data_IF_556862005806
#
_entry.id   IF_556862005806
#
_cell.length_a   1.000
_cell.length_b   1.000
_cell.length_c   1.000
_cell.angle_alpha   90.00
_cell.angle_beta   90.00
_cell.angle_gamma   90.00
#
_symmetry.space_group_name_H-M   'P 1'
#
loop_
_entity.id
_entity.type
_entity.pdbx_description
1 polymer ?
#
# COMPACT_ATOMS: atom_id res chain seq x y z
N UNK A 1 -7.95 6.82 13.42
CA UNK A 1 -7.74 7.63 12.80
C UNK A 1 -7.09 8.88 13.06
N UNK A 2 -5.59 8.33 12.41
CA UNK A 2 -4.35 9.43 12.30
C UNK A 2 -4.69 11.00 11.58
N UNK A 3 -5.22 12.08 12.79
CA UNK A 3 -4.95 13.04 12.09
C UNK A 3 -3.69 13.56 11.84
N UNK A 4 -3.50 13.56 10.43
CA UNK A 4 -2.47 14.34 9.80
C UNK A 4 -2.05 15.98 10.36
N UNK A 5 -1.11 16.05 10.59
CA UNK A 5 -0.60 17.36 11.03
C UNK A 5 -0.13 18.38 9.98
N UNK A 6 -1.13 19.20 9.89
CA UNK A 6 -1.16 20.28 8.90
C UNK A 6 0.02 21.69 9.17
N UNK A 7 0.95 21.62 8.37
CA UNK A 7 1.92 22.89 9.14
C UNK A 7 1.24 24.12 8.58
N UNK A 8 2.09 25.44 8.46
CA UNK A 8 1.68 26.61 8.68
C UNK A 8 1.15 26.92 6.77
N UNK A 9 0.51 27.85 6.53
CA UNK A 9 0.42 27.98 5.41
C UNK A 9 1.65 29.15 4.80
N UNK A 10 2.39 28.89 4.24
CA UNK A 10 3.07 29.73 3.39
C UNK A 10 3.12 30.69 1.96
N UNK A 11 2.74 32.18 2.17
CA UNK A 11 2.52 32.98 0.98
C UNK A 11 4.04 33.19 0.45
N UNK A 12 4.40 33.20 -1.05
CA UNK A 12 5.66 33.49 -1.55
C UNK A 12 5.59 34.65 -2.41
N UNK A 13 6.33 35.20 -2.87
CA UNK A 13 5.81 35.85 -3.81
C UNK A 13 6.77 35.48 -5.31
N UNK A 14 6.33 34.83 -6.56
CA UNK A 14 6.50 34.67 -7.78
C UNK A 14 6.95 35.79 -8.48
N UNK A 15 8.52 35.54 -9.40
CA UNK A 15 8.76 36.88 -10.56
C UNK A 15 7.98 37.95 -10.94
N UNK A 16 6.84 37.11 -11.77
CA UNK A 16 5.58 38.38 -12.30
C UNK A 16 5.12 39.24 -11.21
N UNK A 17 4.76 38.49 -10.16
CA UNK A 17 4.33 39.33 -8.67
C UNK A 17 5.35 40.50 -8.24
N UNK A 18 6.86 40.22 -8.03
CA UNK A 18 7.72 41.06 -8.05
C UNK A 18 7.74 42.35 -9.03
N UNK A 19 8.02 41.78 -10.19
CA UNK A 19 7.53 42.89 -11.44
C UNK A 19 6.92 43.49 -11.39
N UNK A 20 5.35 43.46 -11.02
CA UNK A 20 4.03 43.75 -10.75
C UNK A 20 4.22 44.88 -9.95
N UNK A 21 4.98 44.64 -8.68
CA UNK A 21 5.13 45.14 -7.41
C UNK A 21 6.12 46.57 -7.49
N UNK A 22 7.53 46.24 -8.50
CA UNK A 22 8.38 47.12 -8.85
C UNK A 22 7.50 48.44 -9.84
N UNK A 23 6.59 47.60 -10.67
CA UNK A 23 6.06 48.72 -11.30
C UNK A 23 4.82 49.62 -11.00
N UNK A 24 4.14 49.07 -10.24
CA UNK A 24 3.15 49.47 -8.67
C UNK A 24 3.99 50.47 -7.68
N UNK A 25 5.02 50.11 -7.68
CA UNK A 25 6.03 51.13 -6.99
C UNK A 25 6.35 52.66 -7.58
N UNK A 26 7.12 51.78 -9.02
CA UNK A 26 7.30 53.10 -9.52
C UNK A 26 6.22 54.34 -10.01
N UNK A 27 4.66 53.79 -10.47
CA UNK A 27 3.46 54.31 -10.77
C UNK A 27 3.69 55.79 -9.29
N UNK A 28 3.63 55.06 -8.62
CA UNK A 28 2.87 55.16 -6.66
C UNK A 28 4.35 56.77 -6.95
N UNK A 29 5.68 56.42 -7.40
CA UNK A 29 6.89 57.68 -6.95
C UNK A 29 6.15 58.35 -8.21
N UNK A 30 5.79 58.32 -9.32
CA UNK A 30 5.54 58.99 -10.33
C UNK A 30 4.33 60.08 -10.13
N UNK A 31 3.00 59.45 -9.37
CA UNK A 31 2.43 59.94 -8.80
C UNK A 31 2.33 61.42 -7.88
N UNK A 32 3.42 61.00 -7.07
CA UNK A 32 3.68 61.77 -6.21
C UNK A 32 4.78 62.84 -6.71
N UNK A 33 5.72 62.59 -7.50
CA UNK A 33 6.02 63.50 -8.50
C UNK A 33 5.30 64.51 -9.11
N UNK A 34 4.36 64.22 -9.46
CA UNK A 34 3.80 65.01 -10.90
C UNK A 34 2.27 65.42 -10.50
N UNK A 35 1.58 64.78 -8.52
CA UNK A 35 0.52 65.13 -8.38
C UNK A 35 -1.28 65.09 -8.97
N UNK A 36 -0.42 63.38 -9.76
CA UNK A 36 -1.55 62.92 -10.76
C UNK A 36 -2.35 61.98 -9.98
N UNK A 37 -3.80 62.31 -9.36
CA UNK A 37 -4.49 61.63 -8.49
C UNK A 37 -5.20 60.28 -9.75
N UNK A 38 -5.35 60.53 -10.91
CA UNK A 38 -5.09 59.20 -11.56
C UNK A 38 -4.33 58.06 -11.56
N UNK A 39 -2.81 58.45 -11.50
CA UNK A 39 -1.86 57.38 -11.37
C UNK A 39 -1.99 56.44 -9.97
N UNK A 40 -2.39 57.53 -9.23
CA UNK A 40 -2.78 56.94 -7.24
C UNK A 40 -3.75 56.26 -7.70
N UNK A 41 -5.18 56.47 -8.37
CA UNK A 41 -5.97 55.44 -7.99
C UNK A 41 -5.42 53.91 -9.09
N UNK A 42 -4.92 53.87 -10.10
CA UNK A 42 -4.54 53.24 -10.83
C UNK A 42 -3.26 52.02 -10.09
N UNK A 43 -2.55 53.00 -9.22
CA UNK A 43 -1.65 51.88 -8.40
C UNK A 43 -2.37 51.72 -7.25
N UNK A 44 -3.28 51.94 -6.29
CA UNK A 44 -3.79 51.88 -5.39
C UNK A 44 -4.66 49.99 -6.06
N UNK A 45 -5.58 50.23 -7.05
CA UNK A 45 -5.94 49.26 -7.81
C UNK A 45 -4.94 48.54 -7.97
N UNK A 46 -4.26 48.50 -8.09
CA UNK A 46 -3.22 47.07 -8.39
C UNK A 46 -2.65 46.60 -6.97
N UNK A 47 -2.35 47.35 -6.10
CA UNK A 47 -2.12 46.80 -4.69
C UNK A 47 -3.37 46.26 -4.05
N UNK A 48 -4.86 46.72 -4.38
CA UNK A 48 -5.87 45.74 -3.99
C UNK A 48 -6.01 44.76 -5.07
N UNK A 49 -5.70 44.32 -6.19
CA UNK A 49 -5.74 43.40 -6.72
C UNK A 49 -4.18 42.28 -6.20
N UNK A 50 -3.58 42.51 -6.24
CA UNK A 50 -2.11 42.16 -5.33
C UNK A 50 -2.23 41.10 -4.33
N UNK A 51 -3.45 42.22 -3.24
CA UNK A 51 -3.87 41.67 -1.63
C UNK A 51 -4.86 40.69 -2.23
N UNK A 52 -5.91 41.00 -2.71
CA UNK A 52 -7.13 40.21 -3.00
C UNK A 52 -6.90 39.03 -4.10
N UNK A 53 -5.46 38.51 -4.40
CA UNK A 53 -5.06 37.51 -4.96
C UNK A 53 -4.73 36.76 -3.87
N UNK A 54 -3.63 37.16 -3.08
CA UNK A 54 -2.79 36.29 -2.14
C UNK A 54 -4.14 35.98 -1.01
N UNK A 55 -5.27 37.09 -0.90
CA UNK A 55 -6.25 36.38 -0.04
C UNK A 55 -6.88 35.48 -0.24
N UNK A 56 -7.27 35.28 -2.34
CA UNK A 56 -8.42 34.08 -2.85
C UNK A 56 -6.82 33.05 -2.25
N UNK A 57 -5.90 33.00 -3.18
CA UNK A 57 -4.90 32.25 -2.50
C UNK A 57 -4.90 31.35 -1.20
N UNK A 58 -4.50 32.42 -0.18
CA UNK A 58 -4.92 31.75 0.88
C UNK A 58 -6.31 30.77 1.35
N UNK A 59 -7.30 31.42 1.58
CA UNK A 59 -8.55 31.05 1.19
C UNK A 59 -8.78 30.20 0.79
N UNK A 60 -8.42 29.25 -0.71
CA UNK A 60 -8.63 28.05 -1.40
C UNK A 60 -7.58 27.15 -0.41
N UNK A 61 -6.39 27.59 0.16
CA UNK A 61 -5.78 25.82 0.34
C UNK A 61 -5.78 25.91 1.78
N UNK A 62 -7.08 27.07 2.71
CA UNK A 62 -7.18 26.71 3.91
C UNK A 62 -7.93 25.73 3.88
N UNK A 63 -8.89 25.75 3.06
CA UNK A 63 -10.53 24.75 2.94
C UNK A 63 -9.61 23.47 2.35
N UNK A 64 -8.81 23.67 1.94
CA UNK A 64 -8.37 21.96 1.60
C UNK A 64 -8.34 21.02 2.59
N UNK A 65 -8.85 20.21 3.21
CA UNK A 65 -8.49 18.86 3.99
C UNK A 65 -8.00 17.98 2.67
N UNK A 66 -6.90 17.38 3.11
CA UNK A 66 -5.88 16.12 2.09
C UNK A 66 -5.66 15.40 3.14
N UNK A 67 -6.23 14.06 2.99
CA UNK A 67 -5.75 12.86 3.65
C UNK A 67 -5.53 11.63 2.36
N UNK A 68 -4.53 10.91 3.18
CA UNK A 68 -3.65 10.23 2.27
C UNK A 68 -4.05 9.10 2.51
N UNK A 69 -4.49 8.35 1.58
CA UNK A 69 -5.27 7.06 1.62
C UNK A 69 -4.00 5.67 1.79
N UNK A 70 -4.48 4.89 2.47
CA UNK A 70 -2.71 4.14 3.19
C UNK A 70 -2.46 3.15 1.49
N UNK A 71 -1.56 3.23 0.97
CA UNK A 71 -0.88 2.23 0.05
C UNK A 71 -0.79 0.97 -0.10
N UNK A 72 -1.30 0.48 -0.59
CA UNK A 72 -0.99 -1.10 -0.72
C UNK A 72 0.29 -2.20 -0.69
N UNK A 73 1.02 -2.59 -0.62
CA UNK A 73 1.93 -3.50 -0.35
C UNK A 73 2.06 -3.51 -2.11
N UNK A 74 4.21 -3.66 -2.25
CA UNK A 74 4.16 -3.62 -3.40
C UNK A 74 5.44 -4.09 -3.47
N UNK A 75 5.79 -4.90 -4.75
CA UNK A 75 7.19 -5.60 -4.76
C UNK A 75 8.31 -4.80 -4.89
N UNK A 76 9.37 -4.99 -4.45
CA UNK A 76 10.62 -4.84 -4.47
C UNK A 76 11.24 -3.80 -5.88
N UNK A 77 11.46 -2.92 -6.05
CA UNK A 77 11.81 -2.32 -7.54
C UNK A 77 10.68 -1.80 -8.48
N UNK A 78 9.33 -2.19 -8.10
CA UNK A 78 8.55 -1.43 -9.15
C UNK A 78 7.99 -0.13 -8.38
N UNK A 79 7.35 0.77 -9.55
CA UNK A 79 7.33 2.11 -8.85
C UNK A 79 5.67 1.83 -8.21
N UNK A 80 5.35 2.74 -7.32
CA UNK A 80 4.61 2.57 -6.78
C UNK A 80 3.61 3.96 -6.68
N UNK A 81 2.30 3.71 -6.01
CA UNK A 81 1.07 4.59 -6.42
C UNK A 81 1.18 5.28 -4.82
N UNK A 82 0.64 6.31 -4.64
CA UNK A 82 0.72 7.06 -3.98
C UNK A 82 -0.90 7.83 -4.07
N UNK A 83 -2.18 7.55 -3.55
CA UNK A 83 -3.06 8.72 -3.48
C UNK A 83 -3.92 9.16 -2.36
N UNK A 84 -3.37 10.10 -2.84
CA UNK A 84 -4.64 11.42 -1.74
C UNK A 84 -5.46 12.05 -2.17
N UNK A 85 -6.66 12.34 -1.08
CA UNK A 85 -7.75 12.58 -1.36
C UNK A 85 -7.45 14.11 -1.06
N UNK A 86 -8.20 15.09 -1.76
CA UNK A 86 -8.86 16.29 -1.26
C UNK A 86 -10.28 16.55 -1.29
N UNK A 87 -10.92 17.07 0.07
CA UNK A 87 -11.73 17.15 0.25
C UNK A 87 -12.11 18.77 0.34
N UNK A 88 -12.82 19.34 -0.39
CA UNK A 88 -13.54 20.85 -0.15
C UNK A 88 -14.76 20.94 -0.45
N UNK A 89 -15.66 22.03 0.44
CA UNK A 89 -16.95 22.19 0.29
C UNK A 89 -16.98 23.38 -1.18
N UNK A 90 -15.60 23.69 -1.90
CA UNK A 90 -15.74 24.83 -2.75
C UNK A 90 -15.16 24.59 -3.79
N UNK A 91 -15.37 24.68 -5.11
CA UNK A 91 -13.70 24.09 -6.45
C UNK A 91 -12.61 24.66 -5.63
N UNK A 92 -11.70 24.13 -6.23
CA UNK A 92 -10.06 23.84 -5.76
C UNK A 92 -9.79 24.59 -7.03
N UNK A 93 -9.22 25.27 -6.93
CA UNK A 93 -8.04 25.91 -7.83
C UNK A 93 -6.74 24.69 -8.59
N UNK A 94 -6.41 24.32 -9.37
CA UNK A 94 -5.04 23.39 -9.58
C UNK A 94 -4.35 23.68 -8.42
N UNK A 95 -4.19 22.45 -8.17
CA UNK A 95 -3.51 22.37 -7.35
C UNK A 95 -1.76 21.46 -7.67
N UNK A 96 -0.58 21.65 -6.88
CA UNK A 96 0.16 20.81 -7.35
C UNK A 96 0.21 20.01 -5.99
N UNK A 97 1.01 18.44 -6.04
CA UNK A 97 0.56 18.12 -4.95
C UNK A 97 2.28 17.44 -5.25
N UNK A 98 3.01 17.58 -4.59
CA UNK A 98 4.63 16.98 -4.01
C UNK A 98 4.80 16.42 -3.13
N UNK A 99 5.62 15.21 -3.44
CA UNK A 99 6.27 14.30 -2.42
C UNK A 99 7.40 14.29 -1.88
N UNK A 100 8.26 15.85 -2.67
CA UNK A 100 9.69 15.89 -1.64
C UNK A 100 10.59 14.90 -2.41
N UNK A 101 10.34 14.13 -3.12
CA UNK A 101 11.26 12.82 -3.78
C UNK A 101 11.23 13.41 -5.24
N UNK A 102 12.60 13.23 -6.11
CA UNK A 102 13.00 13.83 -7.40
C UNK A 102 11.79 13.16 -7.89
N UNK A 103 11.52 13.91 -9.04
CA UNK A 103 10.71 13.96 -10.14
C UNK A 103 8.98 13.50 -9.52
N UNK A 104 8.92 13.21 -8.39
CA UNK A 104 7.85 12.89 -7.97
C UNK A 104 6.03 14.02 -7.55
N UNK A 105 6.29 14.68 -8.72
CA UNK A 105 4.82 15.91 -8.54
C UNK A 105 3.79 15.38 -9.53
N UNK A 106 2.59 15.61 -8.82
CA UNK A 106 1.46 15.44 -9.58
C UNK A 106 0.69 16.72 -9.79
N UNK A 107 0.02 17.19 -10.66
CA UNK A 107 -0.24 18.36 -11.06
C UNK A 107 -2.07 17.77 -11.40
N UNK A 108 -3.11 18.39 -10.27
CA UNK A 108 -4.38 18.53 -10.51
C UNK A 108 -4.88 19.77 -11.59
N UNK A 109 -6.05 19.52 -11.77
CA UNK A 109 -6.68 20.23 -12.63
C UNK A 109 -7.68 21.40 -11.51
N UNK A 110 -8.77 21.87 -12.15
CA UNK A 110 -9.48 22.60 -11.26
C UNK A 110 -10.21 21.35 -10.71
N UNK A 111 -10.37 21.37 -9.42
CA UNK A 111 -11.12 19.78 -8.65
C UNK A 111 -12.35 20.30 -8.29
N UNK A 112 -13.82 19.91 -8.87
CA UNK A 112 -15.24 20.18 -8.56
C UNK A 112 -15.09 20.31 -6.88
N UNK A 113 -16.68 20.63 -6.09
CA UNK A 113 -16.85 20.52 -5.14
C UNK A 113 -16.80 19.12 -4.45
N UNK A 114 -16.26 18.66 -3.59
CA UNK A 114 -16.18 16.87 -2.80
C UNK A 114 -14.88 16.94 -2.63
N UNK A 115 -14.89 14.95 -2.88
CA UNK A 115 -13.86 14.26 -2.76
C UNK A 115 -13.27 14.27 -4.04
N UNK A 116 -11.80 14.93 -4.28
CA UNK A 116 -11.07 14.09 -5.75
C UNK A 116 -9.90 13.39 -5.00
N UNK A 117 -9.42 12.65 -5.53
CA UNK A 117 -8.42 11.70 -5.45
C UNK A 117 -7.15 12.02 -6.93
N UNK A 118 -6.01 12.22 -5.94
CA UNK A 118 -5.08 12.19 -7.28
C UNK A 118 -3.63 11.14 -6.71
N UNK A 119 -3.44 10.57 -7.79
CA UNK A 119 -2.47 9.75 -7.95
C UNK A 119 -1.15 9.93 -8.01
N UNK A 120 -0.36 10.17 -7.43
CA UNK A 120 1.73 10.34 -7.02
C UNK A 120 2.15 8.99 -7.56
N UNK A 121 3.14 9.09 -8.17
CA UNK A 121 3.85 7.73 -8.54
C UNK A 121 5.24 7.85 -7.77
N UNK A 122 5.17 7.08 -6.96
CA UNK A 122 6.32 6.98 -6.10
C UNK A 122 7.65 5.74 -6.91
N UNK A 123 9.04 6.01 -6.58
CA UNK A 123 9.80 5.47 -6.98
C UNK A 123 10.15 4.28 -7.14
N UNK A 124 10.60 3.44 -7.49
CA UNK A 124 11.22 1.92 -7.45
C UNK A 124 12.06 1.71 -6.13
N UNK A 125 11.69 1.46 -4.77
CA UNK A 125 12.72 1.63 -3.49
C UNK A 125 12.98 -0.25 -3.40
N UNK A 126 13.62 -0.60 -3.00
CA UNK A 126 14.15 -1.63 -2.52
C UNK A 126 13.01 -2.20 -0.86
N UNK A 127 13.04 -3.49 -0.77
CA UNK A 127 12.15 -4.25 -0.17
C UNK A 127 12.08 -3.19 1.54
N UNK A 128 11.01 -3.67 2.24
CA UNK A 128 10.85 -3.02 3.93
C UNK A 128 10.09 -2.07 4.04
N UNK A 129 9.95 -1.62 4.96
CA UNK A 129 8.87 -0.16 5.54
C UNK A 129 9.39 1.04 5.15
N UNK A 130 8.61 1.35 3.68
CA UNK A 130 9.21 3.14 3.59
C UNK A 130 8.43 3.98 4.14
N UNK A 131 9.17 5.12 4.80
CA UNK A 131 8.25 6.03 5.59
C UNK A 131 7.68 6.95 4.26
N UNK A 132 6.34 7.03 4.19
CA UNK A 132 6.23 8.25 3.35
C UNK A 132 7.04 10.00 3.52
N UNK A 133 7.28 10.55 2.78
CA UNK A 133 7.85 11.51 2.65
C UNK A 133 6.68 12.95 3.11
N UNK A 134 7.38 13.84 3.51
CA UNK A 134 6.13 15.06 4.16
C UNK A 134 6.08 15.92 2.33
N UNK A 135 4.86 15.92 2.13
CA UNK A 135 3.99 16.15 1.44
C UNK A 135 3.41 18.00 1.47
N UNK A 136 3.51 18.40 -0.05
CA UNK A 136 3.75 19.77 -0.08
C UNK A 136 2.58 20.15 -1.13
N UNK A 137 1.28 20.41 -0.80
CA UNK A 137 0.08 21.01 -1.85
C UNK A 137 1.01 22.52 -2.31
N UNK A 138 0.79 22.86 -3.63
CA UNK A 138 1.05 24.89 -3.50
C UNK A 138 0.02 24.88 -4.92
N UNK A 139 0.11 25.76 -4.78
CA UNK A 139 -1.19 26.66 -5.84
C UNK A 139 -0.46 28.17 -6.15
N UNK A 140 -0.56 28.37 -7.52
CA UNK A 140 -0.05 29.48 -7.73
C UNK A 140 -1.24 31.03 -8.06
N UNK A 141 -2.93 30.16 -7.93
CA UNK A 141 -3.96 30.34 -8.10
C UNK A 141 -4.16 32.14 -7.01
N UNK A 142 -5.27 33.03 -7.90
CA UNK A 142 -5.31 32.80 -9.12
C UNK A 142 -4.74 33.66 -10.14
N UNK A 143 -3.91 34.22 -9.77
CA UNK A 143 -3.31 35.86 -10.89
C UNK A 143 -1.91 35.12 -11.27
N UNK A 144 -1.24 33.81 -10.50
CA UNK A 144 -0.09 33.70 -10.45
C UNK A 144 0.95 34.63 -9.79
N UNK A 145 0.61 35.50 -9.16
CA UNK A 145 1.32 36.78 -8.46
C UNK A 145 2.41 36.21 -7.20
N UNK A 146 1.85 35.43 -6.54
CA UNK A 146 1.75 34.37 -5.66
C UNK A 146 2.27 32.72 -5.76
N UNK A 147 2.75 32.42 -4.98
CA UNK A 147 2.93 30.93 -4.82
C UNK A 147 2.05 30.48 -2.94
N UNK A 148 1.14 29.82 -3.26
CA UNK A 148 0.88 29.64 -1.67
C UNK A 148 0.99 28.01 -1.66
N UNK A 149 1.76 27.90 -0.35
CA UNK A 149 2.30 26.61 -0.09
C UNK A 149 1.80 26.03 1.50
N UNK A 150 1.58 24.71 1.53
CA UNK A 150 1.09 24.03 2.60
C UNK A 150 1.61 22.50 2.48
N UNK A 151 2.70 22.89 3.48
CA UNK A 151 3.02 21.14 4.10
C UNK A 151 2.06 20.01 4.72
N UNK A 152 2.31 19.44 4.63
CA UNK A 152 1.67 17.81 5.47
C UNK A 152 2.15 16.83 5.47
N UNK A 153 2.29 16.17 6.81
CA UNK A 153 2.62 14.87 7.06
C UNK A 153 1.82 13.48 7.00
N UNK A 154 1.98 12.42 6.31
CA UNK A 154 1.19 11.19 6.59
C UNK A 154 1.70 10.64 7.58
N UNK A 155 2.32 10.67 8.19
CA UNK A 155 2.30 9.85 9.31
C UNK A 155 2.76 8.07 9.17
N UNK A 156 2.38 7.88 8.07
CA UNK A 156 2.32 6.43 7.81
C UNK A 156 3.54 6.27 6.38
N UNK A 157 3.43 4.78 6.50
CA UNK A 157 4.42 4.04 5.40
C UNK A 157 3.81 3.19 4.10
N UNK A 158 4.86 2.69 3.64
CA UNK A 158 4.20 1.99 1.85
C UNK A 158 5.29 0.49 2.86
N UNK A 159 4.56 -0.92 2.77
CA UNK A 159 5.37 -2.11 2.90
C UNK A 159 5.80 -2.48 1.20
N UNK A 160 7.12 -2.94 1.14
CA UNK A 160 7.85 -3.63 0.20
C UNK A 160 8.26 -4.31 0.45
N UNK A 161 7.60 -5.67 -0.15
CA UNK A 161 7.82 -6.85 -0.31
C UNK A 161 9.15 -7.53 -0.96
N UNK A 162 9.94 -8.41 -0.99
CA UNK A 162 10.80 -9.14 -2.08
C UNK A 162 10.14 -9.37 -3.46
N UNK A 163 10.32 -9.04 -4.26
CA UNK A 163 10.02 -9.31 -5.58
C UNK A 163 10.09 -10.91 -6.11
N UNK A 164 8.83 -11.43 -5.88
CA UNK A 164 8.17 -12.79 -6.42
C UNK A 164 9.56 -13.17 -8.09
N UNK A 165 9.91 -14.03 -7.46
CA UNK A 165 10.80 -15.38 -8.42
C UNK A 165 10.00 -16.50 -8.86
N UNK A 166 9.90 -16.52 -10.02
CA UNK A 166 9.09 -18.00 -10.07
C UNK A 166 10.01 -19.25 -10.19
N UNK A 167 9.82 -19.89 -10.16
CA UNK A 167 10.83 -21.34 -10.73
C UNK A 167 12.26 -21.80 -10.10
N UNK A 168 12.05 -20.98 -8.32
CA UNK A 168 12.78 -21.51 -7.87
C UNK A 168 12.69 -23.06 -7.26
N UNK A 169 13.21 -24.42 -7.42
CA UNK A 169 13.14 -25.02 -6.71
C UNK A 169 13.25 -25.17 -5.21
N UNK A 170 12.10 -26.09 -4.80
CA UNK A 170 12.65 -26.59 -3.63
C UNK A 170 13.41 -27.52 -3.40
N UNK A 171 14.75 -27.15 -2.82
CA UNK A 171 16.03 -28.12 -2.39
C UNK A 171 14.99 -29.38 -1.92
N UNK A 172 14.81 -30.25 -2.69
CA UNK A 172 14.74 -31.65 -2.38
C UNK A 172 15.12 -32.43 -1.35
N UNK A 173 14.74 -31.93 -0.10
CA UNK A 173 14.63 -32.77 0.94
C UNK A 173 14.73 -34.08 0.43
N UNK A 174 15.96 -34.48 0.07
CA UNK A 174 16.39 -36.51 -0.26
C UNK A 174 15.76 -36.76 1.30
N UNK A 175 14.29 -37.14 1.28
CA UNK A 175 14.07 -38.23 2.44
C UNK A 175 14.77 -39.23 1.56
N UNK A 176 15.61 -39.74 2.05
CA UNK A 176 15.85 -41.31 1.25
C UNK A 176 14.74 -41.65 1.58
N UNK A 177 14.55 -42.78 0.44
CA UNK A 177 13.65 -43.71 -0.13
C UNK A 177 13.28 -44.63 1.16
N UNK A 178 12.49 -45.27 1.95
CA UNK A 178 11.73 -46.30 2.19
C UNK A 178 10.31 -46.82 1.47
N UNK A 179 10.57 -47.15 0.16
CA UNK A 179 9.67 -47.99 0.10
C UNK A 179 7.85 -48.23 0.39
N UNK A 180 7.00 -48.35 -0.71
CA UNK A 180 5.91 -48.05 -0.51
C UNK A 180 4.30 -47.76 -1.59
N UNK A 181 5.29 -48.27 -2.87
CA UNK A 181 3.81 -47.96 -3.95
C UNK A 181 3.39 -49.34 -4.14
N UNK A 182 2.44 -49.49 -3.11
CA UNK A 182 0.96 -49.81 -3.30
C UNK A 182 -0.01 -49.55 -2.32
N UNK A 183 -1.60 -49.80 -2.85
CA UNK A 183 -2.57 -49.42 -1.96
C UNK A 183 -3.34 -48.46 -1.38
N UNK A 184 -3.70 -47.44 -1.62
CA UNK A 184 -4.68 -46.68 -1.40
C UNK A 184 -6.45 -47.77 -1.23
N UNK A 185 -6.03 -48.52 -0.51
CA UNK A 185 -7.33 -49.47 0.06
C UNK A 185 -7.49 -50.26 1.38
N UNK A 186 -7.01 -49.07 2.17
CA UNK A 186 -6.98 -49.55 3.50
C UNK A 186 -7.72 -48.09 4.44
N UNK A 187 -8.70 -47.97 4.02
CA UNK A 187 -10.04 -46.92 4.70
C UNK A 187 -9.98 -47.80 6.29
N UNK A 188 -8.96 -46.72 7.00
CA UNK A 188 -9.57 -46.52 8.99
C UNK A 188 -10.96 -46.92 9.03
N UNK A 189 -10.46 -48.45 9.79
CA UNK A 189 -12.22 -48.93 10.62
C UNK A 189 -13.10 -48.23 11.22
N UNK A 190 -12.14 -47.02 11.74
CA UNK A 190 -13.14 -46.52 12.81
C UNK A 190 -13.56 -45.51 12.59
N UNK A 191 -14.40 -45.78 11.05
CA UNK A 191 -14.88 -44.55 10.01
C UNK A 191 -16.37 -45.31 9.73
N UNK A 192 -16.93 -46.23 10.35
CA UNK A 192 -17.69 -46.88 10.09
C UNK A 192 -19.41 -47.10 10.60
N UNK A 193 -20.11 -46.27 10.70
CA UNK A 193 -21.35 -46.41 11.24
C UNK A 193 -22.11 -47.22 10.85
N UNK A 194 -23.32 -48.13 11.84
CA UNK A 194 -23.96 -48.94 11.41
C UNK A 194 -25.01 -47.96 10.79
N UNK A 195 -25.90 -48.37 9.61
CA UNK A 195 -27.08 -48.09 8.40
C UNK A 195 -27.76 -47.78 9.12
N UNK A 196 -28.44 -46.85 9.09
CA UNK A 196 -30.01 -45.91 9.24
C UNK A 196 -30.85 -46.13 7.81
N UNK A 197 -31.97 -46.42 8.36
CA UNK A 197 -32.99 -46.32 7.08
C UNK A 197 -32.93 -44.61 6.85
N UNK A 198 -32.64 -44.06 5.68
CA UNK A 198 -32.50 -42.90 4.93
C UNK A 198 -31.29 -42.49 4.78
N UNK A 199 -30.46 -43.45 4.94
CA UNK A 199 -28.75 -43.35 4.41
C UNK A 199 -28.95 -43.58 2.66
N UNK A 200 -28.24 -42.69 1.78
CA UNK A 200 -27.89 -42.83 0.23
C UNK A 200 -27.07 -44.05 -0.18
N UNK A 201 -27.91 -45.32 -0.62
CA UNK A 201 -27.59 -46.48 -0.86
C UNK A 201 -26.09 -46.64 -1.76
N UNK A 202 -25.71 -45.69 -2.50
CA UNK A 202 -24.53 -45.27 -2.40
C UNK A 202 -23.14 -45.54 -1.82
N UNK A 203 -23.36 -44.98 -0.20
CA UNK A 203 -22.48 -44.89 0.30
C UNK A 203 -21.84 -46.53 1.28
N UNK A 204 -22.93 -47.51 1.24
CA UNK A 204 -22.78 -48.88 1.70
C UNK A 204 -21.87 -49.46 1.19
N UNK A 205 -20.92 -49.98 2.38
CA UNK A 205 -20.02 -50.92 2.09
C UNK A 205 -19.97 -52.21 1.77
N UNK A 206 -20.87 -52.39 0.77
CA UNK A 206 -21.26 -53.62 0.75
C UNK A 206 -20.27 -55.16 0.65
N UNK A 207 -18.81 -55.06 0.39
CA UNK A 207 -17.71 -55.93 0.71
C UNK A 207 -17.55 -56.23 2.54
N UNK A 208 -17.75 -55.25 3.51
CA UNK A 208 -18.07 -55.18 4.99
C UNK A 208 -19.76 -56.17 5.21
N UNK A 209 -20.39 -56.13 4.55
CA UNK A 209 -21.83 -56.44 4.56
C UNK A 209 -21.66 -58.00 4.28
N UNK A 210 -20.80 -58.58 3.37
CA UNK A 210 -21.04 -60.17 2.92
C UNK A 210 -20.27 -60.63 4.29
N UNK A 211 -19.74 -60.42 4.96
CA UNK A 211 -19.06 -61.11 5.74
C UNK A 211 -19.30 -61.10 7.26
N UNK A 212 -19.84 -60.04 7.88
CA UNK A 212 -20.33 -60.01 8.98
C UNK A 212 -21.86 -59.33 9.34
N UNK A 213 -22.78 -59.11 7.77
CA UNK A 213 -24.28 -59.36 8.17
C UNK A 213 -25.03 -57.57 8.42
N UNK A 214 -23.61 -56.99 8.63
CA UNK A 214 -24.00 -55.36 8.86
C UNK A 214 -24.05 -54.37 7.97
N UNK A 215 -24.69 -53.53 7.34
CA UNK A 215 -24.81 -52.91 6.57
C UNK A 215 -23.79 -51.52 7.35
N UNK A 216 -22.78 -51.36 6.69
CA UNK A 216 -22.21 -50.12 7.19
C UNK A 216 -22.40 -49.19 6.08
N UNK A 217 -22.83 -47.82 6.38
CA UNK A 217 -22.41 -46.41 5.52
C UNK A 217 -21.23 -45.49 5.77
N UNK A 218 -20.64 -45.31 4.79
CA UNK A 218 -19.54 -44.26 4.81
C UNK A 218 -20.19 -43.08 5.08
N UNK A 219 -20.03 -42.01 5.88
CA UNK A 219 -20.52 -40.50 5.99
C UNK A 219 -19.80 -39.81 4.87
N UNK A 220 -20.66 -39.13 3.88
CA UNK A 220 -20.36 -37.75 2.56
C UNK A 220 -19.41 -36.71 3.60
N UNK A 221 -20.27 -36.30 5.19
CA UNK A 221 -19.75 -35.11 5.74
C UNK A 221 -18.35 -34.83 6.18
N UNK A 222 -17.61 -35.94 6.31
CA UNK A 222 -16.54 -35.81 5.98
C UNK A 222 -15.54 -35.93 5.49
N UNK A 223 -16.13 -35.51 3.94
CA UNK A 223 -15.64 -35.25 2.48
C UNK A 223 -15.65 -33.64 2.75
N UNK A 224 -15.62 -32.34 3.79
CA UNK A 224 -15.05 -31.79 3.71
C UNK A 224 -13.32 -31.64 3.68
N UNK A 225 -12.49 -32.26 2.52
CA UNK A 225 -11.40 -32.01 2.26
C UNK A 225 -10.80 -30.53 2.29
N UNK A 226 -10.34 -30.43 3.82
CA UNK A 226 -9.48 -29.29 3.98
C UNK A 226 -8.36 -29.77 3.38
N UNK A 227 -7.64 -28.93 2.43
CA UNK A 227 -6.60 -29.63 1.70
C UNK A 227 -5.25 -29.27 2.70
N UNK A 228 -4.63 -30.45 3.38
CA UNK A 228 -3.25 -30.11 4.30
C UNK A 228 -2.97 -29.04 4.09
N UNK A 229 -2.62 -27.91 4.89
CA UNK A 229 -1.75 -26.82 5.14
C UNK A 229 -0.72 -26.69 4.37
N UNK A 230 -0.06 -26.11 3.02
CA UNK A 230 0.70 -26.38 2.54
C UNK A 230 2.42 -25.36 3.43
N UNK A 231 3.75 -26.64 3.82
CA UNK A 231 4.61 -25.22 4.98
C UNK A 231 5.08 -25.01 3.78
N UNK A 232 5.45 -23.49 3.62
CA UNK A 232 6.40 -22.42 3.39
C UNK A 232 7.36 -22.52 4.17
N UNK A 233 8.07 -23.33 3.63
CA UNK A 233 9.91 -23.43 4.85
C UNK A 233 10.77 -22.41 4.14
N UNK A 234 12.05 -21.46 5.32
CA UNK A 234 12.48 -21.05 4.45
C UNK A 234 13.91 -22.10 4.34
N UNK A 235 14.32 -23.19 4.88
CA UNK A 235 15.29 -23.68 4.57
C UNK A 235 14.83 -24.92 3.19
N UNK A 236 14.16 -24.71 2.62
CA UNK A 236 13.65 -25.07 1.77
C UNK A 236 13.90 -24.19 0.71
N UNK A 237 13.98 -23.61 0.51
CA UNK A 237 15.03 -22.76 -0.64
C UNK A 237 16.14 -22.58 -0.60
N UNK A 238 16.55 -22.88 -2.25
CA UNK A 238 17.83 -22.68 -2.35
C UNK A 238 18.44 -21.39 -2.89
N UNK A 239 19.25 -20.87 -2.24
CA UNK A 239 20.15 -19.39 -3.05
C UNK A 239 20.11 -18.70 -1.96
N UNK A 240 20.84 -17.49 -1.81
CA UNK A 240 20.99 -16.53 -1.15
C UNK A 240 19.97 -15.77 -0.56
N UNK A 241 19.71 -15.00 0.30
CA UNK A 241 18.64 -15.23 1.57
C UNK A 241 17.62 -14.09 0.61
N UNK A 242 18.21 -13.24 -0.33
CA UNK A 242 17.28 -12.71 -0.82
C UNK A 242 16.43 -13.46 -1.80
N UNK A 243 16.89 -14.28 -2.48
CA UNK A 243 16.47 -15.49 -3.51
C UNK A 243 15.21 -16.09 -2.62
N UNK A 244 15.76 -16.85 -1.36
CA UNK A 244 14.76 -17.54 -0.79
C UNK A 244 13.24 -16.17 -0.73
N UNK A 245 13.46 -15.60 0.27
CA UNK A 245 12.24 -14.56 0.24
C UNK A 245 11.78 -14.18 -0.89
N UNK A 246 12.03 -14.02 -1.76
CA UNK A 246 11.96 -13.91 -3.40
C UNK A 246 10.63 -14.86 -3.68
N UNK A 247 11.32 -16.08 -3.91
CA UNK A 247 10.53 -17.56 -3.97
C UNK A 247 10.12 -18.12 -2.69
N UNK A 248 9.50 -17.52 -1.79
CA UNK A 248 8.48 -17.74 -0.72
C UNK A 248 7.76 -16.68 -0.87
N UNK A 249 7.85 -15.80 -1.32
CA UNK A 249 6.84 -14.77 -1.55
C UNK A 249 6.09 -14.71 -2.73
N UNK A 250 6.83 -15.82 -4.03
CA UNK A 250 5.66 -16.34 -5.48
C UNK A 250 4.71 -17.24 -4.74
N UNK A 251 5.43 -18.25 -3.93
CA UNK A 251 4.78 -19.40 -3.57
C UNK A 251 3.86 -18.91 -2.72
N UNK A 252 3.84 -17.82 -1.45
CA UNK A 252 2.89 -17.16 -0.35
C UNK A 252 1.44 -16.97 -1.55
N UNK A 253 2.09 -16.00 -2.83
CA UNK A 253 0.71 -15.36 -3.84
C UNK A 253 0.34 -16.71 -4.98
N UNK A 254 0.77 -17.10 -4.96
CA UNK A 254 0.24 -18.77 -5.54
C UNK A 254 -1.16 -19.24 -4.75
N UNK A 255 -0.47 -19.21 -3.28
CA UNK A 255 -1.76 -20.29 -2.51
C UNK A 255 -1.97 -19.17 -1.99
N UNK A 256 -2.53 -17.94 -1.96
CA UNK A 256 -3.71 -17.42 -2.17
C UNK A 256 -4.38 -16.77 -3.11
N UNK A 257 -3.72 -17.14 -4.23
CA UNK A 257 -4.46 -17.08 -5.58
C UNK A 257 -5.25 -18.27 -5.75
N UNK A 258 -4.93 -19.33 -5.10
CA UNK A 258 -6.01 -20.54 -4.96
C UNK A 258 -6.27 -20.77 -3.50
N UNK A 259 -6.44 -20.08 -2.60
CA UNK A 259 -7.29 -19.87 -1.67
C UNK A 259 -6.66 -21.13 -0.43
N UNK A 260 -5.69 -21.64 -1.01
CA UNK A 260 -5.41 -23.00 0.05
C UNK A 260 -4.59 -22.49 1.26
N UNK A 261 -4.81 -22.92 2.48
CA UNK A 261 -4.41 -23.23 3.60
C UNK A 261 -2.82 -23.07 3.58
N UNK A 262 -2.15 -22.77 4.61
CA UNK A 262 -0.46 -22.43 4.55
C UNK A 262 0.03 -22.13 5.39
N UNK A 263 1.18 -23.02 6.14
CA UNK A 263 1.96 -22.71 7.04
C UNK A 263 3.29 -21.67 6.63
N UNK A 264 3.78 -20.58 7.16
CA UNK A 264 4.85 -20.55 6.96
C UNK A 264 6.12 -20.31 8.40
N UNK A 265 7.00 -21.17 7.62
CA UNK A 265 8.12 -20.84 8.93
C UNK A 265 9.25 -20.20 8.24
N UNK A 266 9.96 -19.26 9.21
CA UNK A 266 10.98 -18.13 8.84
C UNK A 266 12.06 -18.77 10.46
N UNK A 267 13.31 -18.72 10.09
CA UNK A 267 14.03 -18.78 11.31
C UNK A 267 14.14 -17.93 12.27
N UNK A 268 13.80 -18.42 13.68
CA UNK A 268 14.08 -17.56 14.65
C UNK A 268 12.51 -16.98 14.68
N UNK A 269 11.44 -16.98 14.09
CA UNK A 269 10.11 -16.36 14.51
C UNK A 269 8.73 -17.96 14.86
N UNK A 270 7.84 -17.79 15.13
CA UNK A 270 7.11 -18.31 15.33
C UNK A 270 6.11 -18.73 14.61
N UNK A 271 5.88 -20.25 14.07
CA UNK A 271 4.79 -20.60 12.48
C UNK A 271 3.75 -19.77 12.62
N UNK A 272 3.38 -18.90 11.11
CA UNK A 272 2.28 -18.42 10.92
C UNK A 272 0.91 -19.62 9.59
N UNK A 273 0.37 -19.61 10.48
CA UNK A 273 -0.63 -20.76 9.94
C UNK A 273 -1.82 -19.43 9.72
N UNK A 274 -1.98 -19.77 8.14
CA UNK A 274 -3.44 -19.83 7.35
C UNK A 274 -4.17 -20.65 7.46
N UNK A 275 -5.71 -20.61 7.94
CA UNK A 275 -6.85 -21.31 7.31
C UNK A 275 -7.42 -20.60 6.63
N UNK A 276 -8.49 -21.48 5.52
CA UNK A 276 -9.52 -20.84 4.67
C UNK A 276 -10.63 -20.29 4.83
N UNK A 277 -10.72 -20.42 6.60
CA UNK A 277 -11.85 -19.65 6.91
C UNK A 277 -12.06 -18.32 8.17
N UNK A 278 -11.75 -17.57 6.90
CA UNK A 278 -12.08 -15.53 7.26
C UNK A 278 -10.76 -15.05 7.83
N UNK A 279 -9.57 -15.73 7.58
CA UNK A 279 -8.18 -14.89 8.53
C UNK A 279 -7.32 -14.87 7.25
N UNK A 280 -7.66 -15.80 6.11
CA UNK A 280 -6.92 -16.28 4.99
C UNK A 280 -6.23 -14.42 4.63
N UNK A 281 -6.60 -13.78 4.05
CA UNK A 281 -6.22 -12.12 3.48
C UNK A 281 -5.41 -11.42 4.62
N UNK A 282 -6.04 -11.62 5.78
CA UNK A 282 -5.25 -10.63 7.34
C UNK A 282 -3.96 -11.00 7.65
N UNK A 283 -3.60 -12.70 7.22
CA UNK A 283 -1.99 -13.60 7.62
C UNK A 283 -1.59 -13.26 6.63
N UNK A 284 -2.15 -13.53 5.16
CA UNK A 284 -1.36 -12.78 4.22
C UNK A 284 -0.55 -11.87 3.81
N UNK A 285 -1.31 -10.57 4.27
CA UNK A 285 -0.50 -9.27 4.39
C UNK A 285 0.71 -9.62 5.61
N UNK A 286 0.02 -10.22 7.00
CA UNK A 286 1.04 -10.49 7.85
C UNK A 286 2.62 -11.15 7.62
N UNK A 287 2.07 -12.22 6.79
CA UNK A 287 3.54 -13.13 6.05
C UNK A 287 3.95 -12.21 5.07
N UNK A 288 3.62 -11.04 4.56
CA UNK A 288 4.46 -10.59 3.37
C UNK A 288 5.27 -9.57 4.10
N UNK A 289 4.65 -8.58 5.55
CA UNK A 289 5.24 -8.03 6.41
C UNK A 289 6.69 -8.90 7.38
N UNK A 290 6.32 -10.20 7.34
CA UNK A 290 6.97 -10.50 7.98
C UNK A 290 8.64 -10.86 7.10
N UNK A 291 8.14 -11.52 5.72
CA UNK A 291 9.42 -11.30 4.77
C UNK A 291 9.80 -10.49 4.41
N UNK A 292 9.23 -8.96 4.22
CA UNK A 292 9.63 -7.70 4.43
C UNK A 292 10.59 -7.15 5.39
N UNK A 293 10.37 -7.53 6.67
CA UNK A 293 10.88 -7.22 8.10
C UNK A 293 12.37 -8.58 8.06
N UNK A 294 12.15 -9.58 7.84
CA UNK A 294 13.14 -9.98 7.85
C UNK A 294 14.40 -10.34 7.40
N UNK A 295 15.59 -10.33 8.39
CA UNK A 295 17.17 -9.86 8.49
C UNK A 295 17.18 -8.79 8.27
N UNK A 296 16.39 -8.03 8.76
CA UNK A 296 16.43 -5.88 8.84
C UNK A 296 16.76 -5.33 10.10
N UNK A 297 17.84 -4.94 10.15
CA UNK A 297 18.12 -4.10 10.87
C UNK A 297 17.04 -2.96 11.45
N UNK A 298 16.71 -2.90 12.67
CA UNK A 298 15.47 -1.40 13.21
C UNK A 298 16.24 0.01 13.50
N UNK A 299 15.87 1.26 13.05
CA UNK A 299 16.38 2.21 13.97
C UNK A 299 15.39 2.12 15.17
N UNK A 300 15.67 3.54 15.75
CA UNK A 300 15.40 3.30 17.57
C UNK A 300 13.50 3.77 17.41
N UNK A 301 13.31 4.52 16.75
CA UNK A 301 11.83 4.57 15.73
C UNK A 301 11.06 3.21 15.05
N UNK A 302 11.42 2.17 15.08
CA UNK A 302 11.16 0.86 14.78
C UNK A 302 10.74 1.02 13.24
N UNK A 303 11.34 2.07 12.80
CA UNK A 303 11.41 1.36 11.34
C UNK A 303 12.63 1.01 10.23
N UNK A 304 12.56 -0.16 9.31
CA UNK A 304 13.44 -0.61 8.98
C UNK A 304 14.51 0.62 8.50
N UNK A 305 16.00 0.43 8.23
CA UNK A 305 16.57 1.18 8.06
C UNK A 305 17.40 0.66 6.38
N UNK A 306 16.50 1.26 5.95
CA UNK A 306 17.09 1.31 4.38
C UNK A 306 18.60 2.14 4.22
N UNK A 307 19.79 1.59 4.84
CA UNK A 307 20.98 1.49 3.99
C UNK A 307 21.26 2.24 3.06
N UNK A 308 21.67 3.51 2.46
CA UNK A 308 21.79 3.80 1.14
C UNK A 308 23.37 3.05 0.96
N UNK A 309 23.25 1.75 -0.38
CA UNK A 309 24.29 1.41 -1.04
C UNK A 309 24.64 -0.38 -0.74
N UNK A 310 23.57 -0.68 0.41
CA UNK A 310 23.99 -2.33 0.54
C UNK A 310 22.99 -2.72 -0.73
N UNK A 311 23.41 -3.04 -2.08
CA UNK A 311 22.78 -3.60 -3.01
C UNK A 311 24.39 -4.60 -2.88
N UNK A 312 24.11 -5.33 -2.23
CA UNK A 312 24.60 -7.17 -2.83
C UNK A 312 23.96 -8.02 -2.52
#
# INVERSE_FOLDING_TARGET
MSQQTLSSLQIRPRRFGLGLAVITVAMLLAAINYGNNLIFLIAFMMIALMINSAWQGWRALSAVQARVIPPGMRPAGEPGSLSVEFTSQATLPPLRVDAGLEETAAHTALCPPGATIVAITLPGEPRGYLPLPEMTLETPYPLGLWTVRRGFSPGIGQWVHPAPIEGIDRAQRTENDQSGDQASLEGDPTRLRSYHPGDPIRHVVFRHYAKTGQLLTRHPEADSERPDPELVDYEAFAGPRETRLSAMTARLMDLNRDQRPWVLRLPGEDDLTASASANLAQRYQTALQRLTRFGRERDDQGFDHVVPGEID
#
